data_IF_572173450674
#
_entry.id   IF_572173450674
#
_cell.length_a   1.000
_cell.length_b   1.000
_cell.length_c   1.000
_cell.angle_alpha   90.00
_cell.angle_beta   90.00
_cell.angle_gamma   90.00
#
_symmetry.space_group_name_H-M   'P 1'
#
loop_
_entity.id
_entity.type
_entity.pdbx_description
1 polymer ?
#
# COMPACT_ATOMS: atom_id res chain seq x y z
N UNK A 1 2.77 -25.48 -66.32
CA UNK A 1 3.56 -24.57 -65.02
C UNK A 1 3.08 -23.41 -64.45
N UNK A 2 2.01 -22.75 -64.58
CA UNK A 2 1.53 -21.23 -63.93
C UNK A 2 0.29 -21.45 -62.90
N UNK A 3 -0.08 -22.28 -62.88
CA UNK A 3 -0.83 -22.63 -61.76
C UNK A 3 -0.57 -22.92 -60.31
N UNK A 4 1.06 -23.61 -60.08
CA UNK A 4 1.94 -24.18 -58.79
C UNK A 4 2.28 -22.31 -58.41
N UNK A 5 2.98 -21.41 -58.45
CA UNK A 5 3.42 -20.50 -58.58
C UNK A 5 2.59 -19.44 -57.57
N UNK A 6 1.03 -19.56 -58.61
CA UNK A 6 0.39 -18.65 -57.46
C UNK A 6 0.05 -19.30 -56.31
N UNK A 7 -0.61 -20.28 -55.96
CA UNK A 7 -0.47 -21.13 -54.67
C UNK A 7 0.55 -20.55 -53.65
N UNK A 8 1.38 -20.95 -54.12
CA UNK A 8 2.70 -20.32 -53.08
C UNK A 8 2.80 -18.94 -53.24
N UNK A 9 2.83 -18.13 -53.69
CA UNK A 9 2.56 -16.83 -53.40
C UNK A 9 1.58 -16.10 -52.81
N UNK A 10 -0.19 -16.57 -52.63
CA UNK A 10 -0.74 -16.52 -51.61
C UNK A 10 -0.62 -16.64 -50.48
N UNK A 11 0.01 -17.92 -50.14
CA UNK A 11 0.31 -18.54 -48.99
C UNK A 11 1.63 -17.83 -48.17
N UNK A 12 2.82 -17.11 -48.94
CA UNK A 12 3.76 -16.31 -48.71
C UNK A 12 3.28 -14.98 -48.09
N UNK A 13 2.01 -14.73 -48.78
CA UNK A 13 1.09 -12.83 -48.58
C UNK A 13 0.57 -13.40 -47.21
N UNK A 14 -0.29 -14.50 -46.89
CA UNK A 14 -0.79 -14.77 -45.40
C UNK A 14 -0.12 -14.98 -44.33
N UNK A 15 0.88 -15.76 -44.56
CA UNK A 15 1.94 -15.84 -43.86
C UNK A 15 2.96 -14.60 -42.92
N UNK A 16 3.01 -13.67 -44.22
CA UNK A 16 3.86 -12.36 -43.95
C UNK A 16 2.30 -11.42 -43.55
N UNK A 17 1.42 -11.48 -43.50
CA UNK A 17 0.34 -10.95 -43.10
C UNK A 17 0.01 -11.41 -41.55
N UNK A 18 0.36 -12.45 -41.03
CA UNK A 18 -0.15 -13.28 -39.71
C UNK A 18 1.35 -13.04 -38.98
N UNK A 19 2.48 -12.79 -39.10
CA UNK A 19 3.74 -12.39 -38.41
C UNK A 19 3.39 -10.82 -38.11
N UNK A 20 3.14 -10.11 -39.00
CA UNK A 20 2.83 -8.32 -38.63
C UNK A 20 1.80 -8.56 -37.26
N UNK A 21 0.64 -9.27 -37.25
CA UNK A 21 -0.47 -8.77 -35.90
C UNK A 21 0.35 -9.40 -34.89
N UNK A 22 1.38 -10.25 -34.75
CA UNK A 22 1.84 -11.06 -33.47
C UNK A 22 2.78 -9.88 -32.59
N UNK A 23 2.98 -8.72 -33.32
CA UNK A 23 3.95 -7.71 -32.92
C UNK A 23 3.38 -6.36 -32.22
N UNK A 24 1.97 -6.69 -31.69
CA UNK A 24 0.85 -5.77 -31.46
C UNK A 24 0.56 -5.66 -29.82
N UNK A 25 0.89 -6.72 -29.10
CA UNK A 25 1.15 -6.85 -27.64
C UNK A 25 2.56 -5.98 -26.82
N UNK A 26 2.04 -4.95 -27.14
CA UNK A 26 3.97 -4.16 -26.07
C UNK A 26 2.65 -3.69 -25.68
N UNK A 27 2.34 -3.94 -24.70
CA UNK A 27 1.27 -2.88 -23.14
C UNK A 27 2.42 -2.54 -22.45
N UNK A 28 3.01 -1.33 -23.39
CA UNK A 28 3.71 -0.27 -22.72
C UNK A 28 3.01 0.02 -21.05
N UNK A 29 1.62 0.00 -20.99
CA UNK A 29 0.96 -0.10 -19.58
C UNK A 29 1.69 -0.77 -18.67
N UNK A 30 2.37 -2.08 -18.64
CA UNK A 30 2.72 -3.04 -17.46
C UNK A 30 4.38 -2.93 -16.90
N UNK A 31 4.44 -1.34 -18.14
CA UNK A 31 6.36 -1.07 -17.10
C UNK A 31 6.31 0.21 -16.98
N UNK A 32 5.18 1.06 -16.65
CA UNK A 32 5.42 2.21 -16.23
C UNK A 32 5.83 2.50 -14.66
N UNK A 33 7.02 1.97 -14.29
CA UNK A 33 7.72 2.08 -12.61
C UNK A 33 7.31 3.26 -12.42
N UNK A 34 7.07 4.44 -13.12
CA UNK A 34 7.60 5.58 -12.63
C UNK A 34 6.07 5.99 -12.03
N UNK A 35 6.77 6.05 -10.70
CA UNK A 35 4.82 6.38 -9.90
C UNK A 35 4.76 7.48 -10.31
N UNK A 36 3.44 7.94 -10.51
CA UNK A 36 2.76 9.09 -11.05
C UNK A 36 3.22 10.37 -10.54
N UNK A 37 3.43 11.54 -10.88
CA UNK A 37 4.18 12.90 -10.74
C UNK A 37 3.31 13.65 -9.33
N UNK A 38 1.76 12.93 -9.37
CA UNK A 38 0.92 13.51 -8.41
C UNK A 38 1.18 12.62 -7.44
N UNK A 39 1.71 11.29 -6.76
CA UNK A 39 1.80 10.71 -5.64
C UNK A 39 3.24 11.44 -5.23
N UNK A 40 3.28 11.78 -3.84
CA UNK A 40 4.15 12.29 -2.86
C UNK A 40 4.65 11.80 -2.61
N UNK A 41 4.81 10.29 -3.23
CA UNK A 41 6.33 9.21 -2.59
C UNK A 41 5.34 8.44 -2.31
N UNK A 42 5.74 6.97 -1.67
CA UNK A 42 6.03 6.10 -0.73
C UNK A 42 5.24 6.30 0.42
N UNK A 43 4.59 5.64 1.28
CA UNK A 43 4.03 5.54 2.69
C UNK A 43 5.39 5.73 3.56
N UNK A 44 6.44 4.93 3.37
CA UNK A 44 7.75 4.75 4.34
C UNK A 44 8.29 5.90 4.27
N UNK A 45 8.88 7.15 2.60
CA UNK A 45 8.92 8.31 2.31
C UNK A 45 8.62 9.21 3.44
N UNK A 46 7.11 9.05 3.29
CA UNK A 46 6.65 10.16 4.33
C UNK A 46 7.16 9.80 5.63
N UNK A 47 7.39 8.98 6.26
CA UNK A 47 7.90 8.44 7.93
C UNK A 47 9.02 8.91 7.68
N UNK A 48 10.16 8.87 6.65
CA UNK A 48 11.77 9.21 6.69
C UNK A 48 11.75 10.81 6.81
N UNK A 49 10.31 11.55 5.86
CA UNK A 49 10.44 12.81 6.09
C UNK A 49 9.52 14.14 6.74
N UNK A 50 9.12 12.84 7.79
CA UNK A 50 8.21 13.64 8.74
C UNK A 50 8.47 13.42 10.65
N UNK A 51 9.35 13.86 10.78
CA UNK A 51 10.27 14.02 12.09
C UNK A 51 9.04 13.41 13.30
N UNK A 52 7.90 13.72 13.33
CA UNK A 52 6.78 13.49 14.53
C UNK A 52 6.31 12.22 14.45
N UNK A 53 6.71 10.75 13.49
CA UNK A 53 6.69 9.56 13.66
C UNK A 53 7.95 8.74 13.50
N UNK A 54 8.62 9.30 14.71
CA UNK A 54 10.14 8.37 14.90
C UNK A 54 9.51 6.92 15.20
N UNK A 55 9.07 6.74 16.25
CA UNK A 55 8.45 5.58 16.91
C UNK A 55 7.67 4.69 16.31
N UNK A 56 6.98 5.59 15.18
CA UNK A 56 6.21 4.57 14.27
C UNK A 56 7.24 4.02 13.27
N UNK A 57 8.00 4.83 12.72
CA UNK A 57 8.86 4.40 11.61
C UNK A 57 9.87 3.32 12.59
N UNK A 58 10.31 3.31 13.48
CA UNK A 58 11.09 2.16 14.24
C UNK A 58 10.33 1.16 14.19
N UNK A 59 9.04 1.05 14.61
CA UNK A 59 8.20 -0.11 14.58
C UNK A 59 8.48 -0.26 13.29
N UNK A 60 7.95 0.21 12.10
CA UNK A 60 7.81 -0.39 10.74
C UNK A 60 9.36 -0.84 10.48
N UNK A 61 10.66 -0.20 10.67
CA UNK A 61 11.84 -1.29 10.73
C UNK A 61 11.79 -2.07 11.17
N UNK A 62 11.61 -1.95 12.41
CA UNK A 62 11.44 -3.47 13.34
C UNK A 62 10.95 -4.51 12.85
N UNK A 63 9.55 -4.54 12.26
CA UNK A 63 8.65 -5.38 11.72
C UNK A 63 9.13 -5.45 10.42
N UNK A 64 10.08 -4.85 9.89
CA UNK A 64 10.84 -5.29 8.21
C UNK A 64 9.74 -4.93 7.10
N UNK A 65 8.50 -4.35 7.53
CA UNK A 65 8.02 -3.73 6.74
C UNK A 65 8.12 -2.57 5.26
N UNK A 66 9.38 -2.30 5.61
CA UNK A 66 9.49 -1.08 4.65
C UNK A 66 9.71 -1.48 3.22
N UNK A 67 9.81 -2.72 3.22
CA UNK A 67 10.21 -3.09 1.04
C UNK A 67 8.14 -2.70 0.59
N UNK A 68 7.23 -3.73 1.48
CA UNK A 68 5.69 -3.32 1.39
C UNK A 68 5.48 -2.07 1.42
N UNK A 69 5.45 -0.97 2.71
CA UNK A 69 5.04 0.04 2.31
C UNK A 69 5.85 1.38 1.25
N UNK A 70 7.17 0.50 1.27
CA UNK A 70 7.55 1.15 -0.44
C UNK A 70 6.70 0.85 -1.89
N UNK A 71 6.38 -0.06 -1.52
CA UNK A 71 5.53 -0.35 -3.06
C UNK A 71 3.84 0.08 -2.62
N UNK A 72 3.35 1.25 -4.17
CA UNK A 72 2.01 1.30 -4.18
C UNK A 72 1.09 0.14 -3.86
N UNK A 73 0.29 -0.01 -2.70
CA UNK A 73 -0.36 -1.05 -2.05
C UNK A 73 -1.70 -0.31 -1.56
N UNK A 74 -2.64 -1.09 -1.38
CA UNK A 74 -4.09 -0.39 -1.27
C UNK A 74 -4.25 -0.66 0.37
N UNK A 75 -3.30 -0.23 0.92
CA UNK A 75 -3.15 0.33 2.47
C UNK A 75 -4.04 1.62 2.85
N UNK A 76 -4.34 1.76 4.02
CA UNK A 76 -4.72 2.52 4.48
C UNK A 76 -4.12 2.93 5.89
N UNK A 77 -2.75 3.49 6.55
CA UNK A 77 -2.78 3.72 7.57
C UNK A 77 -3.30 4.90 8.44
N UNK A 78 -3.00 4.74 10.36
CA UNK A 78 -3.82 5.60 11.26
C UNK A 78 -2.22 5.70 12.05
N UNK A 79 -0.92 6.86 11.98
CA UNK A 79 -0.13 6.37 12.64
C UNK A 79 -0.62 7.21 13.62
N UNK A 80 0.66 6.71 14.88
CA UNK A 80 0.17 7.61 16.38
C UNK A 80 1.38 7.79 15.87
N UNK A 81 1.62 9.84 16.68
CA UNK A 81 3.04 10.40 16.77
C UNK A 81 3.42 9.83 17.79
N UNK A 82 4.66 10.76 17.54
CA UNK A 82 5.20 10.55 19.15
C UNK A 82 5.04 10.75 20.51
N UNK A 83 4.19 11.83 20.43
CA UNK A 83 3.39 12.33 21.75
C UNK A 83 2.66 11.22 22.32
N UNK A 84 1.85 10.18 21.35
CA UNK A 84 1.13 9.28 21.65
C UNK A 84 1.90 8.35 22.34
N UNK A 85 3.07 7.51 21.94
CA UNK A 85 3.87 6.78 22.34
C UNK A 85 4.41 7.07 23.63
N UNK A 86 5.15 8.08 23.58
CA UNK A 86 5.02 9.03 25.00
C UNK A 86 4.51 8.74 26.08
N UNK A 87 3.36 9.40 25.97
CA UNK A 87 2.05 9.29 26.80
C UNK A 87 1.80 7.14 26.92
N UNK A 88 1.98 6.54 26.30
CA UNK A 88 1.44 5.24 26.32
C UNK A 88 2.75 4.61 27.19
N UNK A 89 3.93 4.90 27.25
CA UNK A 89 5.35 4.46 27.91
C UNK A 89 4.99 5.46 29.39
N UNK A 90 4.61 6.19 29.67
CA UNK A 90 4.90 6.68 30.63
C UNK A 90 3.74 6.10 31.59
N UNK A 91 2.27 5.63 31.15
CA UNK A 91 1.40 4.91 31.49
C UNK A 91 1.86 3.51 32.01
N UNK A 92 3.10 3.37 31.79
CA UNK A 92 3.89 1.92 32.02
C UNK A 92 4.84 2.03 33.14
N UNK A 93 4.80 3.43 32.80
CA UNK A 93 6.04 3.87 34.13
C UNK A 93 7.55 4.13 33.49
N UNK A 94 7.46 3.43 32.13
CA UNK A 94 8.75 3.84 31.49
C UNK A 94 9.10 5.49 30.79
N UNK A 95 10.12 6.01 31.01
CA UNK A 95 10.33 7.37 30.50
C UNK A 95 11.93 6.98 29.66
N UNK A 96 11.87 8.12 28.59
CA UNK A 96 13.25 7.97 27.41
C UNK A 96 12.66 8.33 26.29
N UNK A 97 13.93 8.32 25.52
CA UNK A 97 13.65 7.92 24.17
C UNK A 97 12.31 7.15 23.29
N UNK A 98 11.57 7.74 22.66
CA UNK A 98 10.33 7.00 22.25
C UNK A 98 10.92 6.30 21.41
N UNK A 99 11.86 6.12 20.47
CA UNK A 99 12.25 4.97 19.56
C UNK A 99 13.37 4.00 20.10
N UNK A 100 14.23 3.96 21.30
CA UNK A 100 14.86 3.01 21.95
C UNK A 100 13.71 2.03 22.96
N UNK A 101 12.93 2.96 23.26
CA UNK A 101 11.43 2.06 24.03
C UNK A 101 10.66 1.39 23.08
N UNK A 102 10.04 1.71 21.57
CA UNK A 102 9.85 0.86 20.74
C UNK A 102 10.81 -0.42 20.42
N UNK A 103 12.28 -0.01 20.28
CA UNK A 103 12.96 -1.45 20.08
C UNK A 103 13.23 -2.48 21.52
N UNK A 104 12.45 -1.66 22.52
CA UNK A 104 12.50 -2.87 23.39
C UNK A 104 11.15 -3.63 23.51
N UNK A 105 10.32 -3.26 22.89
CA UNK A 105 8.99 -4.12 23.02
C UNK A 105 9.40 -5.20 22.28
N UNK A 106 8.46 -6.56 22.77
CA UNK A 106 8.47 -7.70 22.10
C UNK A 106 7.72 -7.56 20.99
N UNK A 107 8.18 -8.50 19.83
CA UNK A 107 7.88 -8.59 18.56
C UNK A 107 6.03 -8.62 18.14
N UNK A 108 5.52 -9.65 19.35
CA UNK A 108 3.87 -9.76 19.30
C UNK A 108 3.45 -8.40 19.91
N UNK A 109 3.98 -7.48 20.68
CA UNK A 109 3.51 -6.35 20.76
C UNK A 109 2.79 -5.07 19.91
N UNK A 110 4.92 -5.21 18.69
CA UNK A 110 5.02 -4.36 17.83
C UNK A 110 3.92 -4.55 16.44
N UNK A 111 3.80 -6.15 16.39
CA UNK A 111 3.11 -6.31 15.42
C UNK A 111 1.87 -6.25 15.78
N UNK A 112 0.95 -6.19 17.12
CA UNK A 112 -0.11 -6.05 17.40
C UNK A 112 -0.61 -4.31 17.40
N UNK A 113 0.29 -3.17 17.73
CA UNK A 113 0.30 -1.81 17.49
C UNK A 113 0.37 -1.92 15.98
N UNK A 114 1.21 -2.14 15.35
CA UNK A 114 1.30 -1.96 13.60
C UNK A 114 -0.45 -2.62 12.95
N UNK A 115 -0.50 -3.97 13.32
CA UNK A 115 -1.58 -4.40 12.42
C UNK A 115 -3.12 -3.65 13.28
N UNK A 116 -3.05 -3.31 14.47
CA UNK A 116 -4.12 -2.13 14.74
C UNK A 116 -4.19 -0.59 14.17
N UNK A 117 -3.34 -0.58 13.48
CA UNK A 117 -3.10 1.13 12.96
C UNK A 117 -3.61 1.16 11.41
N UNK A 118 -3.53 -0.55 10.83
CA UNK A 118 -3.77 -0.37 9.29
C UNK A 118 -4.97 -0.78 8.91
N UNK A 119 -5.32 -0.75 7.93
CA UNK A 119 -6.50 -1.47 7.17
C UNK A 119 -6.21 -1.97 5.85
N UNK A 120 -6.47 -3.40 5.27
CA UNK A 120 -6.20 -4.15 4.18
C UNK A 120 -6.72 -3.14 2.82
N UNK A 121 -7.48 -2.12 2.74
CA UNK A 121 -8.06 -1.03 1.71
C UNK A 121 -7.73 -0.03 2.03
N UNK A 122 -7.60 1.00 0.48
CA UNK A 122 -7.23 2.35 0.24
C UNK A 122 -8.78 2.80 0.90
N UNK A 123 -8.87 3.56 1.66
CA UNK A 123 -9.77 4.67 2.20
C UNK A 123 -9.16 5.53 2.05
N UNK A 124 -10.15 6.86 1.15
CA UNK A 124 -10.15 8.11 1.09
C UNK A 124 -10.87 8.84 2.19
N UNK A 125 -10.21 10.36 2.68
CA UNK A 125 -10.60 10.80 3.70
C UNK A 125 -12.37 11.29 3.59
N UNK A 126 -12.48 11.35 2.40
CA UNK A 126 -14.09 11.62 2.58
C UNK A 126 -14.92 10.49 2.30
N UNK A 127 -14.50 9.21 2.25
CA UNK A 127 -14.99 8.25 2.04
C UNK A 127 -15.33 7.40 4.05
N UNK A 128 -14.52 8.19 4.43
CA UNK A 128 -14.64 7.75 6.23
C UNK A 128 -15.28 8.74 6.47
N UNK A 129 -15.37 9.93 6.13
CA UNK A 129 -15.99 10.95 6.63
C UNK A 129 -17.60 10.89 6.82
N UNK A 130 -18.02 10.13 5.12
CA UNK A 130 -19.12 9.91 4.38
C UNK A 130 -19.62 9.05 5.12
N UNK A 131 -19.23 8.30 6.38
CA UNK A 131 -19.70 7.08 6.42
C UNK A 131 -21.67 7.36 7.35
N UNK A 132 -22.13 8.35 6.97
CA UNK A 132 -23.53 8.48 7.75
C UNK A 132 -24.34 7.14 7.17
N UNK A 133 -24.72 6.86 8.92
CA UNK A 133 -25.71 5.89 8.86
C UNK A 133 -27.04 6.55 8.38
N UNK A 134 -27.65 6.20 7.45
CA UNK A 134 -28.98 6.70 6.33
C UNK A 134 -30.21 6.46 7.64
N UNK A 135 -30.20 5.93 8.57
CA UNK A 135 -31.34 5.10 8.80
C UNK A 135 -31.67 5.44 10.39
N UNK A 136 -30.34 5.85 11.57
CA UNK A 136 -30.58 6.10 12.80
C UNK A 136 -30.60 7.57 12.92
N UNK A 137 -31.35 8.45 13.16
CA UNK A 137 -31.18 9.60 14.07
C UNK A 137 -30.13 9.63 15.31
N UNK A 138 -28.84 9.80 15.07
CA UNK A 138 -27.92 10.03 16.11
C UNK A 138 -26.77 9.59 15.68
N UNK A 139 -25.72 10.63 15.80
CA UNK A 139 -24.34 10.57 15.42
C UNK A 139 -23.35 9.63 16.05
N UNK A 140 -24.20 8.31 16.08
CA UNK A 140 -22.68 7.21 16.11
C UNK A 140 -22.10 6.55 14.86
N UNK A 141 -21.47 7.07 14.72
CA UNK A 141 -21.01 6.58 12.99
C UNK A 141 -20.62 5.00 12.90
N UNK A 142 -20.99 4.63 11.60
CA UNK A 142 -20.37 3.08 11.59
C UNK A 142 -19.49 2.77 11.91
N UNK A 143 -19.27 1.73 12.42
CA UNK A 143 -18.17 0.40 13.02
C UNK A 143 -17.80 0.02 11.39
N UNK A 144 -16.52 0.20 11.19
CA UNK A 144 -15.69 -0.21 10.17
C UNK A 144 -15.32 -1.89 10.52
N UNK A 145 -15.84 -3.14 10.20
CA UNK A 145 -15.42 -3.97 10.29
C UNK A 145 -13.79 -4.23 9.87
N UNK A 146 -12.71 -4.20 10.67
CA UNK A 146 -11.43 -4.55 10.23
C UNK A 146 -11.21 -6.36 9.98
N UNK A 147 -10.36 -6.37 9.20
CA UNK A 147 -10.42 -7.70 8.76
C UNK A 147 -8.81 -7.65 9.32
N UNK A 148 -8.38 -8.03 10.10
CA UNK A 148 -7.37 -7.56 10.66
C UNK A 148 -6.62 -9.32 10.62
N UNK A 149 -5.19 -9.18 10.15
CA UNK A 149 -4.24 -10.55 10.06
C UNK A 149 -4.33 -11.48 10.93
N UNK A 150 -4.92 -11.07 12.21
CA UNK A 150 -5.19 -11.71 13.37
C UNK A 150 -6.36 -12.79 13.78
N UNK A 151 -6.98 -13.46 12.35
CA UNK A 151 -7.53 -14.70 12.45
C UNK A 151 -6.86 -15.38 12.10
#
# INVERSE_FOLDING_TARGET
MKKRTKKNLTACLCAAACLSLLGSCKDDYLYDDEAPTWLNGSLYEFFEKNGEFKAYKALIDDLGYKDMLNRTGAVTLFPAKDEAFTRYFAAKGKSGDVEQLVHELPESAKKYLFNSTMLNMTYLAHQLSNVESSDVGGGEGMALRRNTVLT
#
